data_IF_472910481745
#
_entry.id   IF_472910481745
#
_cell.length_a   1.000
_cell.length_b   1.000
_cell.length_c   1.000
_cell.angle_alpha   90.00
_cell.angle_beta   90.00
_cell.angle_gamma   90.00
#
_symmetry.space_group_name_H-M   'P 1'
#
loop_
_entity.id
_entity.type
_entity.pdbx_description
1 polymer ?
#
# COMPACT_ATOMS: atom_id res chain seq x y z
N UNK A 1 -8.21 -16.84 -0.72
CA UNK A 1 -8.98 -15.64 -1.32
C UNK A 1 -9.11 -14.52 0.12
N UNK A 2 -8.56 -13.86 -0.54
CA UNK A 2 -7.98 -12.31 0.27
C UNK A 2 -9.09 -11.69 0.44
N UNK A 3 -9.88 -12.52 0.93
CA UNK A 3 -11.06 -11.44 1.20
C UNK A 3 -11.41 -10.23 1.96
N UNK A 4 -10.09 -9.57 2.28
CA UNK A 4 -10.09 -7.63 2.80
C UNK A 4 -10.82 -7.08 1.69
N UNK A 5 -11.44 -6.07 2.29
CA UNK A 5 -12.17 -5.06 1.50
C UNK A 5 -10.65 -4.44 0.62
N UNK A 6 -11.29 -3.53 -0.05
CA UNK A 6 -9.82 -2.48 -0.70
C UNK A 6 -9.27 -1.45 0.53
N UNK A 7 -10.67 -1.01 0.84
CA UNK A 7 -10.63 0.50 1.36
C UNK A 7 -11.39 -0.53 2.67
N UNK A 8 -11.28 0.02 4.85
CA UNK A 8 -11.76 0.22 5.77
C UNK A 8 -12.93 1.78 5.77
N UNK A 9 -13.98 1.33 4.73
CA UNK A 9 -14.73 2.42 4.64
C UNK A 9 -15.27 3.65 6.34
N UNK A 10 -15.60 2.92 7.15
CA UNK A 10 -15.67 2.81 8.35
C UNK A 10 -14.31 3.72 9.14
N UNK A 11 -13.63 3.41 8.85
CA UNK A 11 -12.03 3.51 9.46
C UNK A 11 -11.63 5.22 8.96
N UNK A 12 -12.01 4.96 7.58
CA UNK A 12 -11.49 6.17 6.47
C UNK A 12 -12.56 7.30 6.46
N UNK A 13 -14.16 7.06 7.02
CA UNK A 13 -14.55 8.36 7.40
C UNK A 13 -14.85 8.82 9.11
N UNK A 14 -14.72 8.58 9.73
CA UNK A 14 -13.49 8.60 11.42
C UNK A 14 -12.52 9.22 10.74
N UNK A 15 -11.56 8.74 9.92
CA UNK A 15 -10.05 9.85 9.86
C UNK A 15 -10.64 11.14 8.91
N UNK A 16 -11.53 11.18 8.13
CA UNK A 16 -12.08 12.18 7.35
C UNK A 16 -12.70 13.27 8.42
N UNK A 17 -13.40 12.84 9.16
CA UNK A 17 -14.45 13.81 10.20
C UNK A 17 -13.22 14.40 11.68
N UNK A 18 -12.72 13.57 11.43
CA UNK A 18 -11.44 13.95 12.88
C UNK A 18 -10.36 15.09 11.93
N UNK A 19 -9.89 14.52 10.52
CA UNK A 19 -8.78 15.89 9.54
C UNK A 19 -9.35 16.49 9.36
N UNK A 20 -10.66 16.96 8.97
CA UNK A 20 -12.01 18.05 7.95
C UNK A 20 -10.38 18.06 6.79
N UNK A 21 -10.46 19.43 7.10
CA UNK A 21 -9.25 20.27 5.75
C UNK A 21 -8.51 19.60 5.42
N UNK A 22 -7.65 18.52 6.52
CA UNK A 22 -6.24 17.90 6.52
C UNK A 22 -6.54 16.66 5.56
N UNK A 23 -7.80 16.26 5.30
CA UNK A 23 -7.49 15.08 4.95
C UNK A 23 -7.13 15.02 3.59
N UNK A 24 -7.98 15.63 3.06
CA UNK A 24 -7.11 16.03 1.20
C UNK A 24 -5.63 15.61 1.06
N UNK A 25 -5.19 16.54 2.11
CA UNK A 25 -3.63 16.58 2.08
C UNK A 25 -2.89 15.17 2.84
N UNK A 26 -3.44 14.50 3.46
CA UNK A 26 -2.87 13.55 3.98
C UNK A 26 -3.45 11.97 2.66
N UNK A 27 -4.38 11.95 1.86
CA UNK A 27 -4.69 11.17 1.00
C UNK A 27 -3.51 11.55 -0.24
N UNK A 28 -3.51 13.11 -0.46
CA UNK A 28 -2.07 13.32 -1.10
C UNK A 28 -0.68 13.09 -1.06
N UNK A 29 -0.18 13.08 0.27
CA UNK A 29 0.68 12.99 0.37
C UNK A 29 0.92 11.06 0.90
N UNK A 30 -0.32 10.44 1.22
CA UNK A 30 0.37 9.04 1.03
C UNK A 30 0.14 8.20 0.06
N UNK A 31 -0.75 8.76 -0.97
CA UNK A 31 -0.56 8.47 -2.95
C UNK A 31 0.77 8.62 -3.20
N UNK A 32 1.64 9.85 -2.75
CA UNK A 32 2.88 10.38 -3.45
C UNK A 32 3.87 8.70 -2.64
N UNK A 33 3.56 9.17 -1.18
CA UNK A 33 4.79 7.59 -0.45
C UNK A 33 4.46 6.75 -0.98
N UNK A 34 3.20 6.17 -1.41
CA UNK A 34 2.81 4.74 -1.83
C UNK A 34 3.49 4.72 -3.41
N UNK A 35 3.53 5.74 -4.59
CA UNK A 35 4.44 5.32 -5.44
C UNK A 35 5.69 5.28 -5.36
N UNK A 36 6.22 6.32 -4.23
CA UNK A 36 7.89 5.79 -4.19
C UNK A 36 8.08 4.81 -3.33
N UNK A 37 7.43 3.93 -2.54
CA UNK A 37 7.31 2.28 -1.79
C UNK A 37 7.50 1.22 -3.21
N UNK A 38 6.66 1.99 -3.93
CA UNK A 38 6.74 0.52 -5.49
C UNK A 38 7.89 0.88 -6.05
N UNK A 39 8.40 2.11 -6.33
CA UNK A 39 9.42 2.35 -6.86
C UNK A 39 10.58 1.35 -6.34
N UNK A 40 10.71 1.65 -5.08
CA UNK A 40 11.56 1.39 -4.35
C UNK A 40 11.78 -0.73 -4.45
N UNK A 41 10.53 -1.05 -4.50
CA UNK A 41 10.43 -2.83 -4.45
C UNK A 41 10.59 -2.68 -5.84
N UNK A 42 10.61 -2.17 -6.72
CA UNK A 42 11.11 -2.49 -8.36
C UNK A 42 12.46 -2.16 -8.39
N UNK A 43 13.56 -1.50 -7.71
CA UNK A 43 14.90 -1.14 -7.22
C UNK A 43 15.35 -2.16 -6.53
N UNK A 44 14.87 -2.39 -5.45
CA UNK A 44 15.37 -3.93 -4.85
C UNK A 44 15.24 -5.33 -5.83
N UNK A 45 14.37 -5.22 -6.68
CA UNK A 45 14.05 -6.34 -7.36
C UNK A 45 15.33 -6.53 -8.41
N UNK A 46 15.24 -5.08 -9.01
CA UNK A 46 16.26 -5.29 -9.84
C UNK A 46 17.84 -4.92 -10.07
N UNK A 47 18.10 -5.08 -8.42
CA UNK A 47 19.21 -4.54 -7.71
C UNK A 47 19.74 -6.28 -7.02
N UNK A 48 19.03 -7.05 -7.15
CA UNK A 48 18.66 -8.85 -6.32
C UNK A 48 19.20 -7.96 -4.80
N UNK A 49 18.32 -7.15 -4.34
CA UNK A 49 18.32 -6.78 -2.51
C UNK A 49 17.30 -7.24 -1.82
N UNK A 50 17.17 -8.33 -1.23
CA UNK A 50 16.29 -9.07 -0.38
C UNK A 50 15.84 -8.13 0.68
N UNK A 51 17.19 -7.50 1.43
CA UNK A 51 17.26 -7.45 2.75
C UNK A 51 16.27 -5.29 2.13
N UNK A 52 16.51 -4.19 0.96
CA UNK A 52 15.76 -3.43 0.81
C UNK A 52 14.60 -3.77 0.77
N UNK A 53 14.48 -4.87 -0.06
CA UNK A 53 13.07 -5.52 -0.45
C UNK A 53 12.13 -5.69 0.48
N UNK A 54 12.16 -6.07 1.57
CA UNK A 54 11.71 -6.29 3.09
C UNK A 54 11.52 -5.06 3.88
N UNK A 55 12.67 -4.22 3.79
CA UNK A 55 12.62 -3.02 4.71
C UNK A 55 11.32 -2.31 3.86
N UNK A 56 11.48 -1.97 2.65
CA UNK A 56 10.31 -1.58 1.90
C UNK A 56 9.21 -1.37 1.85
N UNK A 57 8.75 -2.72 1.55
CA UNK A 57 8.22 -3.56 1.89
C UNK A 57 7.15 -3.41 3.14
N UNK A 58 8.11 -3.73 4.09
CA UNK A 58 7.54 -3.02 5.73
C UNK A 58 7.08 -1.92 6.10
N UNK A 59 7.65 -0.78 5.32
CA UNK A 59 7.32 0.28 5.33
C UNK A 59 6.33 0.67 4.67
N UNK A 60 5.90 0.41 3.35
CA UNK A 60 4.86 0.36 2.73
C UNK A 60 3.54 -0.40 3.65
N UNK A 61 3.46 -1.09 3.45
CA UNK A 61 2.71 -2.53 4.94
C UNK A 61 2.40 -1.54 5.74
N UNK A 62 2.81 -0.26 6.76
CA UNK A 62 1.93 0.57 7.94
C UNK A 62 1.26 1.89 7.43
N UNK A 63 2.02 2.22 5.83
CA UNK A 63 1.23 2.82 5.49
C UNK A 63 0.11 2.04 4.91
N UNK A 64 -0.47 1.29 4.92
CA UNK A 64 -1.51 0.66 4.21
C UNK A 64 -2.67 0.76 5.30
N UNK A 65 -1.52 0.44 6.54
CA UNK A 65 -2.35 -0.08 8.31
C UNK A 65 -3.33 1.88 8.03
N UNK A 66 -1.94 2.48 8.29
CA UNK A 66 -2.27 4.04 8.89
C UNK A 66 -3.77 4.05 8.12
N UNK A 67 -3.58 4.36 6.63
CA UNK A 67 -5.02 4.87 5.58
C UNK A 67 -6.16 3.73 5.63
N UNK A 68 -6.30 2.53 6.30
CA UNK A 68 -6.85 1.98 5.97
C UNK A 68 -7.12 0.94 4.77
N UNK A 69 -6.14 0.68 4.08
CA UNK A 69 -6.08 0.03 2.87
C UNK A 69 -5.65 -1.83 3.06
N UNK A 70 -6.52 -2.64 4.02
CA UNK A 70 -6.41 -3.34 4.52
C UNK A 70 -5.76 -4.96 3.93
N UNK A 71 -6.42 -5.04 2.29
CA UNK A 71 -6.15 -5.73 1.43
C UNK A 71 -4.15 -5.89 1.04
N UNK A 72 -4.14 -4.00 0.33
CA UNK A 72 -2.81 -3.69 -0.05
C UNK A 72 -1.40 -4.17 1.55
N UNK A 73 -2.01 -3.86 2.43
CA UNK A 73 -1.12 -3.67 3.82
C UNK A 73 -1.01 -5.53 3.51
N UNK A 74 -1.98 -6.39 3.19
CA UNK A 74 -1.84 -7.98 3.43
C UNK A 74 -0.64 -8.43 2.38
N UNK A 75 -0.76 -7.77 0.98
CA UNK A 75 0.14 -7.82 -0.21
C UNK A 75 1.63 -7.32 0.34
N UNK A 76 1.74 -6.47 1.08
CA UNK A 76 3.02 -5.99 0.87
C UNK A 76 3.34 -6.80 2.32
N UNK A 77 2.64 -7.12 3.36
CA UNK A 77 3.08 -8.38 4.41
C UNK A 77 3.73 -9.44 3.11
N UNK A 78 2.89 -9.78 2.50
CA UNK A 78 3.34 -11.15 1.56
C UNK A 78 4.64 -10.93 0.90
N UNK A 79 4.87 -9.70 0.32
CA UNK A 79 6.54 -8.63 0.00
C UNK A 79 7.40 -8.89 1.43
N UNK A 80 6.76 -8.55 2.08
CA UNK A 80 7.63 -8.27 3.50
C UNK A 80 8.73 -10.06 4.06
N UNK A 81 7.78 -10.96 3.74
CA UNK A 81 8.23 -12.30 3.88
C UNK A 81 9.18 -12.66 2.50
N UNK A 82 8.72 -12.67 1.48
CA UNK A 82 9.74 -12.98 0.06
C UNK A 82 11.06 -12.49 0.43
N UNK A 83 11.32 -10.84 0.52
CA UNK A 83 12.15 -10.12 1.06
C UNK A 83 12.83 -10.81 2.59
N UNK A 84 12.70 -11.11 3.56
CA UNK A 84 13.13 -12.00 4.78
C UNK A 84 13.82 -13.22 4.17
N UNK A 85 12.59 -14.41 3.84
CA UNK A 85 13.11 -15.21 3.06
C UNK A 85 13.98 -15.72 1.97
N UNK A 86 14.81 -13.96 1.78
CA UNK A 86 15.43 -14.20 0.27
C UNK A 86 15.01 -15.08 -0.74
N UNK A 87 13.52 -14.55 -1.01
CA UNK A 87 13.01 -15.52 -2.13
C UNK A 87 12.40 -14.73 -3.51
N UNK A 88 13.10 -13.56 -3.64
CA UNK A 88 12.83 -12.99 -4.25
C UNK A 88 12.83 -13.20 -6.12
N UNK A 89 12.83 -14.42 -6.41
CA UNK A 89 12.04 -14.79 -7.71
C UNK A 89 10.69 -15.03 -7.66
N UNK A 90 9.85 -14.90 -6.37
CA UNK A 90 8.14 -15.33 -6.60
C UNK A 90 7.84 -13.49 -6.38
N UNK A 91 8.71 -12.88 -5.72
CA UNK A 91 8.50 -11.39 -5.71
C UNK A 91 7.89 -10.65 -6.80
N UNK A 92 8.11 -10.49 -7.97
CA UNK A 92 7.70 -9.96 -9.26
C UNK A 92 6.10 -10.26 -9.17
N UNK A 93 5.14 -11.21 -8.98
CA UNK A 93 4.20 -11.52 -8.79
C UNK A 93 3.05 -11.31 -8.11
N UNK A 94 3.70 -10.76 -6.67
CA UNK A 94 3.55 -10.03 -5.72
C UNK A 94 3.53 -8.97 -6.12
N UNK A 95 4.86 -8.35 -6.41
CA UNK A 95 5.14 -7.00 -7.00
C UNK A 95 3.86 -6.26 -7.65
N UNK A 96 3.40 -6.65 -9.22
CA UNK A 96 2.32 -6.73 -9.89
C UNK A 96 0.47 -6.37 -9.21
N UNK A 97 0.80 -7.46 -8.15
CA UNK A 97 -0.74 -7.88 -7.50
C UNK A 97 -0.72 -6.04 -6.42
N UNK A 98 0.31 -5.71 -5.98
CA UNK A 98 0.65 -4.71 -5.03
C UNK A 98 -0.02 -3.60 -6.14
N UNK A 99 1.09 -3.82 -7.06
CA UNK A 99 0.32 -2.22 -8.10
C UNK A 99 -0.85 -2.08 -8.37
N UNK A 100 -1.67 -3.26 -9.07
CA UNK A 100 -3.12 -3.64 -9.00
C UNK A 100 -3.72 -2.93 -8.07
N UNK A 101 -3.21 -3.33 -7.22
CA UNK A 101 -4.54 -2.93 -5.40
C UNK A 101 -4.14 -1.73 -5.38
N UNK A 102 -3.19 -1.03 -5.53
CA UNK A 102 -2.93 0.33 -5.36
C UNK A 102 -3.51 1.42 -6.01
N UNK A 103 -3.79 0.97 -7.74
CA UNK A 103 -4.02 1.63 -8.23
C UNK A 103 -5.49 1.61 -7.93
N UNK A 104 -6.46 0.55 -7.86
CA UNK A 104 -7.67 0.69 -6.97
C UNK A 104 -7.99 1.23 -5.72
N UNK A 105 -7.10 0.77 -4.70
CA UNK A 105 -6.94 2.15 -3.39
C UNK A 105 -6.90 3.41 -4.04
N UNK A 106 -5.82 3.72 -4.32
CA UNK A 106 -5.87 4.88 -5.26
C UNK A 106 -7.07 5.90 -5.49
N UNK A 107 -7.31 4.91 -6.45
CA UNK A 107 -8.91 5.46 -7.39
C UNK A 107 -10.37 5.22 -6.18
N UNK A 108 -10.82 4.93 -5.59
CA UNK A 108 -11.17 4.96 -4.15
C UNK A 108 -10.63 5.51 -3.36
N UNK A 109 -9.85 6.29 -3.06
CA UNK A 109 -9.37 7.39 -2.08
C UNK A 109 -9.63 8.77 -3.12
N UNK A 110 -8.93 8.82 -3.97
CA UNK A 110 -9.31 9.88 -4.71
C UNK A 110 -11.26 10.37 -4.93
N UNK A 111 -12.31 9.39 -4.78
CA UNK A 111 -13.49 9.54 -4.98
C UNK A 111 -14.06 9.46 -3.72
N UNK A 112 -13.21 9.20 -2.58
CA UNK A 112 -13.76 9.55 -1.57
C UNK A 112 -14.42 10.43 -1.05
N UNK A 113 -15.89 10.55 -0.12
CA UNK A 113 -16.99 11.72 -0.17
C UNK A 113 -17.18 12.42 -1.40
N UNK A 114 -17.10 11.95 -2.34
CA UNK A 114 -17.63 12.56 -3.77
C UNK A 114 -19.03 11.87 -3.56
N UNK A 115 -19.06 10.97 -3.87
CA UNK A 115 -20.66 10.32 -3.57
C UNK A 115 -21.38 10.83 -2.84
N UNK A 116 -22.35 11.83 -3.25
CA UNK A 116 -23.58 12.38 -2.84
C UNK A 116 -24.82 12.06 -3.44
#
# INVERSE_FOLDING_TARGET
>A
MNDKPHLDVEALAELQDVMEDEFDVLIQTYLADSRSRIDGLKEALATADPEHFAKTAHSFKGSCINIGAPRLGGLCFEAEQLGKDATLEQAPAVLERIEAEFSEVARRLQNFGQEA
#
